data_IF_019791431434
#
_entry.id   IF_019791431434
#
_cell.length_a   1.000
_cell.length_b   1.000
_cell.length_c   1.000
_cell.angle_alpha   90.00
_cell.angle_beta   90.00
_cell.angle_gamma   90.00
#
_symmetry.space_group_name_H-M   'P 1'
#
loop_
_entity.id
_entity.type
_entity.pdbx_description
1 polymer ?
#
# COMPACT_ATOMS: atom_id res chain seq x y z
N UNK A 1 -13.02 -45.46 22.43
CA UNK A 1 -14.32 -45.34 23.00
C UNK A 1 -14.35 -44.03 23.87
N UNK A 2 -15.11 -43.13 23.70
CA UNK A 2 -16.38 -42.07 24.31
C UNK A 2 -15.14 -40.69 25.32
N UNK A 3 -15.11 -39.56 24.68
CA UNK A 3 -15.05 -38.57 24.95
C UNK A 3 -15.27 -38.13 26.59
N UNK A 4 -14.97 -36.99 26.81
CA UNK A 4 -15.45 -35.65 27.47
C UNK A 4 -14.79 -35.77 29.03
N UNK A 5 -14.80 -34.32 29.35
CA UNK A 5 -15.10 -33.02 29.98
C UNK A 5 -13.82 -32.49 30.50
N UNK A 6 -13.66 -30.99 30.71
CA UNK A 6 -14.28 -29.85 30.95
C UNK A 6 -14.06 -29.52 32.57
N UNK A 7 -13.47 -28.12 32.44
CA UNK A 7 -13.63 -27.69 33.59
C UNK A 7 -12.41 -27.43 34.82
N UNK A 8 -11.43 -26.42 35.25
CA UNK A 8 -11.33 -25.23 36.67
C UNK A 8 -10.56 -24.36 36.32
N UNK A 9 -11.07 -23.48 36.51
CA UNK A 9 -9.71 -22.55 37.02
C UNK A 9 -10.14 -20.75 37.21
N UNK A 10 -11.15 -20.41 38.02
CA UNK A 10 -11.38 -19.58 38.76
C UNK A 10 -10.18 -18.10 38.71
N UNK A 11 -11.15 -17.42 38.72
CA UNK A 11 -10.99 -15.59 38.76
C UNK A 11 -9.55 -14.98 39.43
N UNK A 12 -9.20 -13.86 38.93
CA UNK A 12 -9.17 -12.97 39.33
C UNK A 12 -9.57 -11.30 38.63
N UNK A 13 -10.57 -10.73 39.26
CA UNK A 13 -11.32 -9.70 38.55
C UNK A 13 -11.49 -8.69 39.72
N UNK A 14 -11.40 -7.37 39.23
CA UNK A 14 -11.25 -6.36 40.66
C UNK A 14 -10.23 -5.32 39.83
N UNK A 15 -10.32 -3.86 39.90
CA UNK A 15 -11.24 -2.87 40.07
C UNK A 15 -11.37 -1.69 39.38
N UNK A 16 -12.57 -1.51 38.54
CA UNK A 16 -12.66 0.10 37.64
C UNK A 16 -13.90 -0.13 37.95
N UNK A 17 -14.17 1.37 38.98
CA UNK A 17 -15.89 1.33 39.65
C UNK A 17 -16.32 2.48 37.73
N UNK A 18 -17.49 2.13 37.65
CA UNK A 18 -18.25 3.06 36.23
C UNK A 18 -18.52 4.09 37.23
N UNK A 19 -18.60 5.37 36.91
CA UNK A 19 -19.05 6.48 37.10
C UNK A 19 -20.59 6.97 36.43
N UNK A 20 -21.52 7.07 36.75
CA UNK A 20 -22.66 6.99 36.52
C UNK A 20 -23.03 8.23 35.58
N UNK A 21 -23.73 8.22 34.44
CA UNK A 21 -24.27 8.87 33.47
C UNK A 21 -25.13 10.23 33.90
N UNK A 22 -24.40 11.24 34.10
CA UNK A 22 -25.22 12.65 33.98
C UNK A 22 -26.47 12.73 33.20
N UNK A 23 -28.19 12.68 33.73
CA UNK A 23 -29.15 12.75 32.55
C UNK A 23 -29.05 14.32 32.23
N UNK A 24 -29.06 14.51 31.02
CA UNK A 24 -29.37 16.14 30.70
C UNK A 24 -30.34 16.64 30.08
N UNK A 25 -31.09 17.63 31.12
CA UNK A 25 -32.50 17.96 30.85
C UNK A 25 -32.80 18.87 29.89
N UNK A 26 -33.76 18.61 28.94
CA UNK A 26 -33.89 19.61 27.61
C UNK A 26 -33.83 21.31 27.98
N UNK A 27 -33.45 22.09 26.79
CA UNK A 27 -33.17 23.36 27.47
C UNK A 27 -34.34 24.37 27.68
N UNK A 28 -34.58 25.29 28.58
CA UNK A 28 -35.63 26.43 28.53
C UNK A 28 -35.23 27.32 27.26
N UNK A 29 -36.56 27.71 26.40
CA UNK A 29 -36.65 29.23 26.22
C UNK A 29 -36.76 30.68 26.59
N UNK A 30 -35.47 30.96 26.11
CA UNK A 30 -35.37 32.35 26.96
C UNK A 30 -34.55 33.22 26.07
N UNK A 31 -35.00 34.17 25.50
CA UNK A 31 -34.94 35.29 24.84
C UNK A 31 -33.60 36.43 24.93
N UNK A 32 -32.33 36.20 25.32
CA UNK A 32 -32.09 38.06 24.84
C UNK A 32 -30.58 37.93 23.94
N UNK A 33 -30.92 38.34 23.05
CA UNK A 33 -29.60 39.05 22.16
C UNK A 33 -29.02 40.10 22.61
N UNK A 34 -27.29 39.66 23.14
CA UNK A 34 -26.28 40.56 22.88
C UNK A 34 -25.05 40.16 22.05
N UNK A 35 -25.27 40.81 20.85
CA UNK A 35 -24.25 40.61 19.95
C UNK A 35 -22.69 41.42 20.69
N UNK A 36 -21.57 40.37 20.76
CA UNK A 36 -20.60 40.38 20.83
C UNK A 36 -19.41 40.94 19.32
N UNK A 37 -18.23 41.38 19.44
CA UNK A 37 -17.96 41.61 18.28
C UNK A 37 -17.35 40.28 17.34
N UNK A 38 -17.01 40.65 16.33
CA UNK A 38 -16.93 39.99 15.31
C UNK A 38 -15.46 39.59 15.21
N UNK A 39 -14.67 38.55 15.60
CA UNK A 39 -13.11 38.47 15.13
C UNK A 39 -12.45 38.68 13.93
N UNK A 40 -11.80 39.20 13.74
CA UNK A 40 -11.07 40.25 12.51
C UNK A 40 -10.24 38.75 12.42
N UNK A 41 -10.73 38.17 10.65
CA UNK A 41 -9.72 36.85 9.82
C UNK A 41 -8.35 37.97 9.34
N UNK A 42 -7.16 37.65 10.88
CA UNK A 42 -5.71 38.16 9.72
C UNK A 42 -5.37 37.05 8.87
N UNK A 43 -5.54 37.69 7.42
CA UNK A 43 -4.66 36.97 6.35
C UNK A 43 -3.35 36.86 7.01
N UNK A 44 -2.65 35.39 6.81
CA UNK A 44 -1.60 35.45 6.69
C UNK A 44 -0.53 35.69 5.72
N UNK A 45 0.31 36.86 5.72
CA UNK A 45 1.24 37.26 4.83
C UNK A 45 2.05 36.42 4.26
N UNK A 46 2.24 35.40 3.22
CA UNK A 46 3.08 34.40 2.76
C UNK A 46 4.50 35.04 2.62
N UNK A 47 5.80 35.45 3.93
CA UNK A 47 6.96 35.72 3.00
C UNK A 47 7.68 34.56 2.52
N UNK A 48 7.77 34.99 1.15
CA UNK A 48 8.39 34.11 0.22
C UNK A 48 9.71 34.19 0.47
N UNK A 49 10.54 32.65 1.11
CA UNK A 49 11.33 32.50 1.23
C UNK A 49 12.37 32.06 0.14
N UNK A 50 13.29 33.12 -0.15
CA UNK A 50 14.15 32.85 -1.71
C UNK A 50 15.34 31.99 -1.32
N UNK A 51 15.38 31.19 -2.04
CA UNK A 51 16.32 29.87 -1.80
C UNK A 51 17.30 30.31 -3.14
N UNK A 52 18.75 30.56 -2.73
CA UNK A 52 19.88 30.98 -3.80
C UNK A 52 19.49 29.68 -4.63
N UNK A 53 19.93 30.19 -5.84
CA UNK A 53 20.01 29.37 -7.24
C UNK A 53 21.47 28.66 -7.15
N UNK A 54 21.99 27.51 -7.11
CA UNK A 54 23.04 26.75 -7.32
C UNK A 54 23.77 26.87 -8.64
N UNK A 55 24.86 28.01 -9.00
CA UNK A 55 25.79 28.02 -9.97
C UNK A 55 26.23 26.23 -10.55
N UNK A 56 26.26 26.25 -11.74
CA UNK A 56 26.25 24.65 -12.82
C UNK A 56 27.82 25.10 -12.57
N UNK A 57 28.51 24.55 -12.16
CA UNK A 57 30.34 24.49 -12.34
C UNK A 57 30.21 23.34 -13.37
N UNK A 58 31.13 23.74 -14.66
CA UNK A 58 31.57 22.87 -15.79
C UNK A 58 32.20 21.62 -15.46
N UNK A 59 31.75 20.52 -15.79
CA UNK A 59 32.28 19.27 -15.84
C UNK A 59 33.35 18.85 -16.96
N UNK A 60 34.49 18.72 -16.15
CA UNK A 60 35.38 18.10 -17.03
C UNK A 60 35.52 16.74 -17.60
N UNK A 61 36.14 16.62 -18.98
CA UNK A 61 36.27 14.61 -19.12
C UNK A 61 37.38 14.35 -19.01
N UNK A 62 36.62 13.00 -18.33
CA UNK A 62 37.81 11.94 -17.57
C UNK A 62 37.89 10.58 -18.97
N UNK A 63 39.28 11.09 -19.00
CA UNK A 63 39.73 10.01 -20.29
C UNK A 63 39.38 8.33 -20.36
N UNK A 64 38.86 7.30 -20.84
CA UNK A 64 38.86 6.55 -21.28
C UNK A 64 40.21 5.69 -21.86
N UNK A 65 39.87 4.41 -20.69
CA UNK A 65 40.87 3.51 -20.45
C UNK A 65 40.63 1.85 -20.65
N UNK A 66 40.86 2.15 -22.10
CA UNK A 66 40.72 0.46 -22.38
C UNK A 66 41.81 -0.72 -21.82
N UNK A 67 40.99 -1.79 -21.44
CA UNK A 67 41.55 -2.82 -20.48
C UNK A 67 41.03 -3.91 -21.87
N UNK A 68 41.88 -5.13 -21.67
CA UNK A 68 41.96 -6.30 -22.80
C UNK A 68 40.90 -7.08 -22.33
N UNK A 69 40.39 -7.95 -23.41
CA UNK A 69 39.84 -9.05 -23.02
C UNK A 69 40.42 -10.39 -22.55
N UNK A 70 39.76 -11.48 -21.68
CA UNK A 70 40.73 -12.93 -21.14
C UNK A 70 39.65 -13.22 -20.76
N UNK A 71 39.76 -14.48 -21.63
CA UNK A 71 39.01 -15.38 -21.68
C UNK A 71 39.63 -16.29 -20.43
N UNK A 72 38.33 -16.79 -19.11
CA UNK A 72 38.42 -17.22 -18.44
C UNK A 72 36.66 -18.56 -18.57
N UNK A 73 37.33 -19.71 -18.68
CA UNK A 73 36.20 -20.95 -18.53
C UNK A 73 36.25 -21.72 -17.20
N UNK A 74 34.52 -21.40 -16.68
CA UNK A 74 34.92 -21.61 -15.25
C UNK A 74 33.12 -22.78 -14.93
N UNK A 75 33.14 -23.63 -15.22
CA UNK A 75 33.10 -25.44 -14.52
C UNK A 75 31.53 -24.69 -13.83
N UNK A 76 30.48 -25.28 -14.41
CA UNK A 76 28.97 -25.42 -13.79
C UNK A 76 29.40 -26.19 -12.32
N UNK A 77 28.43 -25.49 -11.17
CA UNK A 77 28.15 -25.77 -10.33
C UNK A 77 26.58 -26.03 -9.44
N UNK A 78 26.00 -27.51 -9.91
CA UNK A 78 24.57 -27.11 -9.97
C UNK A 78 24.50 -27.12 -7.78
N UNK A 79 23.36 -26.32 -7.69
CA UNK A 79 22.85 -25.95 -6.15
C UNK A 79 21.32 -25.89 -6.97
N UNK A 80 20.81 -27.07 -5.86
CA UNK A 80 19.15 -26.90 -6.33
C UNK A 80 18.37 -25.67 -5.90
N UNK A 81 17.97 -25.03 -7.17
CA UNK A 81 16.57 -23.89 -6.77
C UNK A 81 15.55 -24.88 -6.65
N UNK A 82 14.76 -24.38 -5.27
CA UNK A 82 13.47 -24.22 -5.32
C UNK A 82 13.00 -23.07 -6.54
N UNK A 83 11.86 -23.93 -6.79
CA UNK A 83 10.93 -23.28 -8.19
C UNK A 83 10.03 -22.42 -7.11
N UNK A 84 9.98 -21.15 -7.56
CA UNK A 84 9.66 -19.97 -6.97
C UNK A 84 8.39 -19.60 -8.20
N UNK A 85 7.29 -19.57 -7.79
CA UNK A 85 6.23 -19.82 -8.60
C UNK A 85 6.02 -17.96 -7.96
N UNK A 86 6.92 -16.93 -8.76
CA UNK A 86 5.97 -15.91 -8.80
C UNK A 86 4.48 -16.02 -9.43
N UNK A 87 3.92 -15.08 -9.94
CA UNK A 87 2.70 -15.17 -11.15
C UNK A 87 3.56 -15.66 -12.19
N UNK A 88 3.44 -17.11 -12.66
CA UNK A 88 4.08 -17.63 -13.77
C UNK A 88 4.71 -16.61 -15.04
N UNK A 89 5.91 -16.25 -15.12
CA UNK A 89 6.20 -15.28 -16.52
C UNK A 89 5.57 -16.12 -17.94
N UNK A 90 4.02 -15.23 -18.06
CA UNK A 90 3.55 -15.56 -19.34
C UNK A 90 1.92 -15.73 -18.96
N UNK A 91 1.61 -15.42 -17.22
CA UNK A 91 0.47 -15.19 -17.18
C UNK A 91 -0.32 -14.01 -17.35
N UNK A 92 0.13 -12.88 -17.95
CA UNK A 92 -0.57 -11.71 -18.13
C UNK A 92 0.49 -11.24 -19.53
N UNK A 93 0.59 -11.79 -20.21
CA UNK A 93 1.34 -11.11 -21.38
C UNK A 93 1.45 -9.30 -21.60
N UNK A 94 -0.29 -8.99 -21.16
CA UNK A 94 0.49 -7.19 -21.74
C UNK A 94 1.03 -6.73 -20.46
N UNK A 95 1.26 -7.18 -19.36
CA UNK A 95 2.43 -6.37 -18.42
C UNK A 95 3.79 -7.05 -18.26
N UNK A 96 4.57 -6.35 -18.76
CA UNK A 96 5.86 -6.54 -18.69
C UNK A 96 6.72 -5.90 -17.93
N UNK A 97 7.21 -6.19 -17.12
CA UNK A 97 8.13 -5.93 -15.58
C UNK A 97 9.60 -5.53 -16.43
N UNK A 98 10.24 -4.83 -16.10
CA UNK A 98 12.03 -4.68 -16.27
C UNK A 98 12.18 -6.08 -15.47
N UNK A 99 12.92 -6.70 -15.62
CA UNK A 99 13.78 -7.80 -14.55
C UNK A 99 14.26 -6.99 -13.62
N UNK A 100 14.34 -7.91 -12.90
CA UNK A 100 15.59 -7.50 -11.41
C UNK A 100 16.87 -8.64 -11.63
N UNK A 101 17.90 -7.89 -12.68
CA UNK A 101 18.74 -8.78 -12.97
C UNK A 101 19.46 -9.05 -12.18
N UNK A 102 19.59 -8.93 -10.54
CA UNK A 102 20.50 -9.12 -9.42
C UNK A 102 19.52 -9.17 -7.91
N UNK A 103 20.39 -9.73 -7.12
CA UNK A 103 20.15 -10.47 -5.68
C UNK A 103 19.58 -8.88 -4.88
N UNK A 104 18.69 -9.04 -4.11
CA UNK A 104 18.84 -8.08 -3.04
C UNK A 104 19.40 -7.31 -3.11
N UNK A 105 19.77 -5.95 -2.46
CA UNK A 105 20.57 -5.36 -2.15
C UNK A 105 20.71 -5.06 -0.53
N UNK A 106 19.89 -6.04 0.25
CA UNK A 106 19.94 -5.00 1.75
C UNK A 106 19.03 -7.16 2.19
N UNK A 107 19.67 -7.23 3.55
CA UNK A 107 19.30 -8.81 3.82
C UNK A 107 18.05 -8.34 4.49
N UNK A 108 17.16 -9.79 4.83
CA UNK A 108 16.34 -10.09 5.50
C UNK A 108 16.73 -8.96 7.19
N UNK A 109 15.50 -8.43 7.45
CA UNK A 109 15.54 -7.87 8.99
C UNK A 109 15.77 -8.84 9.92
N UNK A 110 16.70 -9.00 10.56
CA UNK A 110 16.81 -9.78 11.81
C UNK A 110 15.69 -9.26 13.13
N UNK A 111 14.99 -10.50 13.53
CA UNK A 111 13.93 -10.40 14.72
C UNK A 111 14.26 -10.70 15.87
N UNK A 112 15.56 -11.25 15.89
CA UNK A 112 16.26 -11.54 16.83
C UNK A 112 15.92 -10.52 18.52
N UNK A 113 16.76 -9.31 18.20
CA UNK A 113 16.81 -8.22 19.24
C UNK A 113 15.97 -6.91 19.00
N UNK A 114 14.86 -7.43 18.13
CA UNK A 114 13.71 -5.99 17.25
C UNK A 114 13.35 -5.11 18.75
N UNK A 115 13.13 -4.33 18.32
CA UNK A 115 11.72 -3.55 19.20
C UNK A 115 10.36 -4.55 19.09
N UNK A 116 10.15 -4.75 20.43
CA UNK A 116 8.19 -5.68 20.39
C UNK A 116 7.38 -5.30 19.23
N UNK A 117 7.46 -3.83 19.16
CA UNK A 117 6.24 -3.06 18.63
C UNK A 117 6.42 -3.19 17.35
N UNK A 118 7.82 -3.03 16.88
CA UNK A 118 8.69 -3.52 15.21
C UNK A 118 7.87 -5.09 14.86
N UNK A 119 8.39 -6.33 15.85
CA UNK A 119 8.01 -7.62 15.68
C UNK A 119 6.11 -7.92 15.48
N UNK A 120 5.66 -6.73 16.13
CA UNK A 120 4.44 -6.70 16.04
C UNK A 120 3.38 -6.33 14.69
N UNK A 121 4.21 -5.35 14.00
CA UNK A 121 4.12 -4.61 13.21
C UNK A 121 4.75 -5.51 12.11
N UNK A 122 5.55 -6.31 12.16
CA UNK A 122 5.84 -7.14 10.96
C UNK A 122 4.87 -8.48 10.54
N UNK A 123 3.85 -8.39 11.64
CA UNK A 123 2.55 -9.14 11.63
C UNK A 123 0.85 -8.63 11.23
N UNK A 124 1.16 -7.54 10.91
CA UNK A 124 0.19 -6.66 10.08
C UNK A 124 -0.35 -7.82 9.19
N UNK A 125 0.02 -8.44 8.58
CA UNK A 125 -0.65 -9.16 7.48
C UNK A 125 0.40 -10.93 8.12
N UNK A 126 -0.91 -11.45 8.06
CA UNK A 126 -0.81 -12.69 8.53
C UNK A 126 -0.09 -14.06 8.06
N UNK A 127 0.95 -13.52 7.02
CA UNK A 127 2.22 -14.20 6.85
C UNK A 127 3.15 -13.25 6.37
N UNK A 128 4.81 -14.49 6.08
CA UNK A 128 5.94 -13.04 5.74
C UNK A 128 6.06 -12.38 4.45
N UNK A 129 6.33 -11.44 4.52
CA UNK A 129 6.48 -10.19 3.34
C UNK A 129 7.91 -10.41 3.55
N UNK A 130 8.74 -10.20 2.11
CA UNK A 130 10.05 -10.17 2.17
C UNK A 130 9.66 -8.26 2.19
N UNK A 131 8.86 -7.79 1.31
CA UNK A 131 8.97 -6.21 1.44
C UNK A 131 8.48 -5.81 3.21
N UNK A 132 7.98 -6.50 3.74
CA UNK A 132 7.63 -5.96 5.58
C UNK A 132 9.18 -5.96 6.02
N UNK A 133 9.81 -7.32 5.80
CA UNK A 133 11.40 -7.34 6.29
C UNK A 133 12.15 -6.23 5.93
N UNK A 134 12.11 -5.47 4.58
CA UNK A 134 12.68 -5.05 4.10
C UNK A 134 12.51 -3.66 4.92
N UNK A 135 11.54 -3.25 4.84
CA UNK A 135 10.57 -1.62 5.34
C UNK A 135 11.17 -2.07 7.15
N UNK A 136 11.05 -3.26 7.95
CA UNK A 136 11.77 -3.01 8.97
C UNK A 136 12.79 -2.47 9.62
N UNK A 137 13.83 -2.38 8.29
CA UNK A 137 14.72 -1.28 8.57
C UNK A 137 15.04 -0.30 9.25
N UNK A 138 13.81 0.10 8.57
CA UNK A 138 13.61 1.90 9.05
C UNK A 138 12.58 1.68 10.03
N UNK A 139 12.78 1.23 11.21
CA UNK A 139 12.24 1.22 12.74
C UNK A 139 11.48 2.05 12.80
N UNK A 140 11.67 3.60 13.40
CA UNK A 140 11.08 5.04 13.55
C UNK A 140 9.76 5.16 12.68
N UNK A 141 10.09 4.63 11.47
CA UNK A 141 9.16 4.68 10.09
C UNK A 141 8.19 3.36 9.49
N UNK A 142 8.74 2.29 10.20
CA UNK A 142 7.89 1.29 10.15
C UNK A 142 6.79 0.74 10.51
N UNK A 143 6.51 1.19 11.82
CA UNK A 143 5.44 0.84 12.60
C UNK A 143 4.27 1.76 12.07
N UNK A 144 4.52 3.04 12.40
CA UNK A 144 3.35 3.94 11.88
C UNK A 144 2.70 3.66 9.89
N UNK A 145 3.72 3.05 9.04
CA UNK A 145 3.74 2.71 8.09
C UNK A 145 2.47 1.58 7.94
N UNK A 146 2.91 0.56 9.01
CA UNK A 146 2.29 -0.68 9.24
C UNK A 146 0.58 -0.14 9.60
N UNK A 147 0.26 0.70 10.76
CA UNK A 147 -0.77 1.58 11.02
C UNK A 147 -1.61 1.86 9.92
N UNK A 148 -1.18 2.41 8.86
CA UNK A 148 -1.56 3.02 7.79
C UNK A 148 -1.95 1.92 6.95
N UNK A 149 -1.12 0.67 6.29
CA UNK A 149 -1.60 -0.73 5.92
C UNK A 149 -2.33 -1.56 6.72
N UNK A 150 -2.44 -1.22 7.81
CA UNK A 150 -3.04 -2.54 8.63
C UNK A 150 -4.60 -1.96 8.78
N UNK A 151 -4.78 -0.16 8.44
CA UNK A 151 -6.09 0.13 8.62
C UNK A 151 -7.04 -0.26 7.35
N UNK A 152 -5.77 -0.15 6.07
CA UNK A 152 -6.35 -0.61 4.56
C UNK A 152 -7.07 -1.76 4.59
N UNK A 153 -6.43 -3.07 5.50
CA UNK A 153 -7.24 -4.22 5.14
C UNK A 153 -8.31 -4.51 5.88
N UNK A 154 -8.87 -3.71 7.31
CA UNK A 154 -9.60 -3.59 8.09
C UNK A 154 -11.01 -2.81 7.26
N UNK A 155 -11.65 -3.98 6.61
CA UNK A 155 -13.08 -3.88 6.33
C UNK A 155 -14.10 -3.05 6.97
N UNK A 156 -13.70 -2.88 8.56
CA UNK A 156 -14.70 -2.12 9.39
C UNK A 156 -14.61 -0.17 9.15
N UNK A 157 -12.90 -0.35 8.90
CA UNK A 157 -12.10 1.60 8.76
C UNK A 157 -12.34 1.73 6.92
N UNK A 158 -11.70 0.96 6.25
CA UNK A 158 -11.40 1.43 4.84
C UNK A 158 -12.74 1.47 4.40
N UNK A 159 -12.75 2.83 3.74
CA UNK A 159 -13.91 3.25 2.80
C UNK A 159 -13.57 2.90 1.99
N UNK A 160 -12.70 2.56 1.00
CA UNK A 160 -12.81 1.80 0.02
C UNK A 160 -13.12 0.44 -0.02
N UNK A 161 -13.61 0.19 -1.45
CA UNK A 161 -14.25 -1.02 -2.02
C UNK A 161 -12.90 -1.76 -1.90
N UNK A 162 -12.35 -2.96 -1.93
CA UNK A 162 -11.51 -3.78 -1.55
C UNK A 162 -11.11 -3.87 -3.40
N UNK A 163 -11.81 -3.68 -4.42
CA UNK A 163 -11.42 -4.42 -5.70
C UNK A 163 -10.96 -3.04 -5.98
N UNK A 164 -11.63 -2.09 -6.01
CA UNK A 164 -10.62 -0.30 -6.07
C UNK A 164 -9.76 -0.55 -5.65
N UNK A 165 -9.30 -0.57 -4.16
CA UNK A 165 -7.96 -0.67 -3.68
C UNK A 165 -6.97 -1.78 -4.40
N UNK A 166 -7.40 -2.83 -4.19
CA UNK A 166 -6.86 -3.99 -4.86
C UNK A 166 -6.19 -3.48 -6.53
N UNK A 167 -7.42 -2.87 -7.28
CA UNK A 167 -6.82 -1.89 -8.65
C UNK A 167 -5.72 -0.51 -8.53
N UNK A 168 -6.00 0.30 -7.47
CA UNK A 168 -5.03 0.86 -7.44
C UNK A 168 -3.62 0.77 -7.04
N UNK A 169 -3.49 -0.38 -6.34
CA UNK A 169 -2.21 -1.07 -6.01
C UNK A 169 -1.49 -1.48 -7.06
N UNK A 170 -2.39 -2.44 -8.25
CA UNK A 170 -1.77 -3.52 -9.09
C UNK A 170 -1.60 -2.07 -10.00
N UNK A 171 -2.53 -1.09 -10.73
CA UNK A 171 -1.89 -0.19 -11.62
C UNK A 171 -0.78 0.58 -11.24
N UNK A 172 -0.76 0.89 -10.10
CA UNK A 172 0.68 1.59 -9.59
C UNK A 172 1.78 0.81 -9.29
N UNK A 173 1.68 -0.50 -9.13
CA UNK A 173 2.73 -1.31 -9.25
C UNK A 173 3.22 -1.93 -10.84
N UNK A 174 1.94 -1.72 -11.53
CA UNK A 174 2.51 -1.60 -13.05
C UNK A 174 2.92 0.00 -13.88
N UNK A 175 2.67 0.74 -13.38
CA UNK A 175 2.88 2.15 -14.04
C UNK A 175 4.23 2.90 -13.18
N UNK A 176 4.73 2.15 -12.36
CA UNK A 176 6.13 2.32 -11.69
C UNK A 176 7.25 1.03 -11.40
N UNK A 177 6.46 0.53 -12.43
CA UNK A 177 7.41 -1.35 -13.18
C UNK A 177 7.73 -2.01 -11.73
N UNK A 178 7.11 -2.06 -10.66
CA UNK A 178 7.54 -2.58 -9.66
C UNK A 178 6.52 -3.93 -9.19
N UNK A 179 7.29 -5.12 -10.14
CA UNK A 179 6.92 -6.36 -9.99
C UNK A 179 6.41 -6.90 -9.00
N UNK A 180 7.28 -6.85 -7.96
CA UNK A 180 7.22 -7.43 -6.54
C UNK A 180 5.83 -6.65 -5.97
N UNK A 181 5.40 -5.74 -5.99
CA UNK A 181 4.23 -4.89 -5.75
C UNK A 181 2.74 -5.72 -6.84
N UNK A 182 2.62 -5.81 -8.15
CA UNK A 182 1.84 -6.32 -8.51
C UNK A 182 1.73 -7.42 -8.39
N UNK A 183 2.44 -8.95 -8.21
CA UNK A 183 2.54 -9.99 -8.08
C UNK A 183 1.85 -10.27 -6.69
N UNK A 184 2.29 -9.48 -5.93
CA UNK A 184 1.85 -9.64 -4.44
C UNK A 184 0.39 -9.56 -4.21
N UNK A 185 -0.22 -8.96 -4.94
CA UNK A 185 -1.62 -8.34 -4.90
C UNK A 185 -3.02 -8.64 -5.98
N UNK A 186 -2.09 -8.77 -7.53
CA UNK A 186 -2.58 -9.45 -8.18
C UNK A 186 -3.81 -11.10 -7.89
N UNK A 187 -3.03 -11.47 -6.75
CA UNK A 187 -4.32 -12.70 -6.29
C UNK A 187 -5.51 -12.07 -5.62
N UNK A 188 -5.61 -11.10 -5.33
CA UNK A 188 -6.43 -10.14 -4.57
C UNK A 188 -7.39 -9.89 -5.67
N UNK A 189 -6.96 -9.82 -7.05
CA UNK A 189 -8.26 -9.51 -7.44
C UNK A 189 -8.92 -10.68 -8.30
N UNK A 190 -8.14 -11.92 -8.42
CA UNK A 190 -8.78 -12.81 -8.99
C UNK A 190 -9.51 -13.47 -7.90
N UNK A 191 -9.47 -13.39 -6.53
CA UNK A 191 -10.02 -13.43 -5.62
C UNK A 191 -11.93 -12.79 -5.35
N UNK A 192 -12.00 -11.28 -5.61
CA UNK A 192 -12.82 -10.75 -5.48
C UNK A 192 -13.20 -10.27 -7.26
N UNK A 193 -13.28 -11.91 -8.04
CA UNK A 193 -13.56 -11.91 -9.32
C UNK A 193 -13.24 -11.67 -10.62
N UNK A 194 -12.17 -10.36 -10.36
CA UNK A 194 -12.03 -10.01 -11.80
C UNK A 194 -11.00 -11.09 -12.77
N UNK A 195 -11.65 -10.92 -13.84
CA UNK A 195 -11.36 -12.26 -14.78
C UNK A 195 -9.87 -11.93 -15.06
N UNK A 196 -8.75 -12.58 -16.06
CA UNK A 196 -7.61 -13.11 -16.75
C UNK A 196 -7.99 -11.57 -17.62
N UNK A 197 -8.56 -10.86 -18.66
CA UNK A 197 -8.64 -9.99 -19.60
C UNK A 197 -8.70 -8.70 -18.86
N UNK A 198 -9.70 -8.38 -18.20
CA UNK A 198 -9.76 -7.25 -17.18
C UNK A 198 -8.69 -6.96 -16.66
N UNK A 199 -7.89 -8.00 -15.75
CA UNK A 199 -6.23 -7.40 -14.66
C UNK A 199 -5.34 -7.50 -15.89
N UNK A 200 -5.29 -7.94 -17.11
CA UNK A 200 -4.44 -8.22 -18.70
C UNK A 200 -4.32 -6.37 -18.99
N UNK A 201 -5.97 -5.86 -18.68
CA UNK A 201 -6.49 -4.35 -19.35
C UNK A 201 -5.59 -3.07 -18.16
N UNK A 202 -4.88 -3.76 -17.18
CA UNK A 202 -4.51 -2.83 -16.66
C UNK A 202 -3.26 -2.26 -16.83
N UNK A 203 -2.64 -2.73 -18.22
CA UNK A 203 -1.41 -2.16 -18.99
C UNK A 203 -1.86 -1.05 -19.93
N UNK A 204 -3.28 -0.74 -19.84
CA UNK A 204 -3.73 0.55 -20.92
C UNK A 204 -3.07 1.96 -20.44
N UNK A 205 -3.05 2.47 -21.86
CA UNK A 205 -2.19 3.94 -21.78
C UNK A 205 -3.22 4.91 -20.90
N UNK A 206 -3.08 6.06 -20.26
CA UNK A 206 -4.02 7.23 -19.99
C UNK A 206 -5.19 7.11 -20.80
N UNK A 207 -4.03 7.42 -22.26
CA UNK A 207 -5.67 8.17 -23.27
C UNK A 207 -6.43 7.25 -23.25
N UNK A 208 -5.82 5.77 -23.70
CA UNK A 208 -7.05 5.13 -23.65
C UNK A 208 -8.22 5.09 -22.90
N UNK A 209 -7.59 5.26 -21.69
CA UNK A 209 -8.68 5.49 -20.44
C UNK A 209 -9.37 6.74 -20.79
N UNK A 210 -9.29 7.48 -21.12
CA UNK A 210 -9.86 8.81 -21.47
C UNK A 210 -10.73 8.49 -22.66
N UNK A 211 -10.09 8.22 -23.44
CA UNK A 211 -10.84 7.07 -24.83
C UNK A 211 -12.35 6.40 -24.61
N UNK A 212 -12.42 5.92 -23.19
CA UNK A 212 -13.44 4.99 -22.49
C UNK A 212 -12.94 3.57 -22.97
N UNK A 213 -12.15 2.96 -23.49
CA UNK A 213 -11.54 1.33 -23.85
C UNK A 213 -11.15 1.12 -22.35
N UNK A 214 -11.68 -0.57 -22.75
CA UNK A 214 -11.15 -1.55 -21.71
C UNK A 214 -12.51 -1.88 -21.20
N UNK A 215 -12.34 -3.15 -19.90
CA UNK A 215 -13.70 -3.12 -19.34
C UNK A 215 -13.88 -2.77 -18.37
N UNK A 216 -13.95 -1.55 -18.06
CA UNK A 216 -14.41 -0.50 -16.55
C UNK A 216 -14.84 0.05 -16.40
N UNK A 217 -15.86 0.11 -15.40
CA UNK A 217 -16.71 0.94 -14.95
C UNK A 217 -16.44 2.13 -14.92
N UNK A 218 -17.94 2.61 -15.09
CA UNK A 218 -17.50 4.77 -14.53
C UNK A 218 -16.61 4.86 -13.50
N UNK A 219 -16.52 4.16 -12.60
CA UNK A 219 -15.76 4.24 -10.83
C UNK A 219 -14.81 4.03 -11.28
N UNK A 220 -14.40 2.74 -12.08
CA UNK A 220 -12.92 2.27 -12.39
C UNK A 220 -12.45 3.09 -12.86
N UNK A 221 -13.04 3.27 -14.21
CA UNK A 221 -12.11 4.39 -15.56
C UNK A 221 -11.88 5.88 -14.36
N UNK A 222 -12.61 6.65 -13.56
CA UNK A 222 -11.87 7.23 -13.14
C UNK A 222 -10.72 7.34 -11.91
N UNK A 223 -10.92 6.38 -11.30
CA UNK A 223 -10.07 5.87 -10.24
C UNK A 223 -8.75 5.48 -10.74
N UNK A 224 -8.58 5.06 -12.42
CA UNK A 224 -7.06 4.93 -13.24
C UNK A 224 -7.08 6.20 -13.60
N UNK A 225 -7.71 7.33 -14.04
CA UNK A 225 -7.36 8.25 -14.30
C UNK A 225 -6.66 8.94 -13.24
N UNK A 226 -7.40 9.48 -12.25
CA UNK A 226 -6.15 9.58 -10.71
C UNK A 226 -5.46 9.25 -10.71
N UNK A 227 -5.24 7.59 -10.50
CA UNK A 227 -3.50 6.96 -10.40
C UNK A 227 -2.49 7.73 -11.80
N UNK A 228 -3.33 7.30 -12.53
CA UNK A 228 -2.52 8.01 -13.82
C UNK A 228 -1.80 8.98 -13.61
N UNK A 229 -2.65 9.94 -13.45
CA UNK A 229 -2.64 11.64 -13.58
C UNK A 229 -1.49 11.69 -12.04
N UNK A 230 -1.89 11.22 -10.99
CA UNK A 230 -0.94 11.03 -10.00
C UNK A 230 0.78 10.86 -9.75
N UNK A 231 0.68 9.87 -11.17
CA UNK A 231 2.15 9.02 -10.49
C UNK A 231 2.99 9.32 -12.04
N UNK A 232 2.10 9.98 -12.79
CA UNK A 232 2.71 11.13 -13.96
C UNK A 232 3.32 12.68 -13.46
N UNK A 233 2.31 12.92 -13.05
CA UNK A 233 2.43 14.85 -12.44
C UNK A 233 2.54 15.63 -11.18
N UNK A 234 1.84 14.25 -10.16
CA UNK A 234 1.99 14.43 -9.17
C UNK A 234 1.07 15.39 -8.59
N UNK A 235 0.04 15.64 -9.34
CA UNK A 235 -1.28 16.25 -9.19
C UNK A 235 -2.26 15.16 -10.14
N UNK A 236 -3.59 16.25 -9.67
CA UNK A 236 -4.61 15.83 -10.37
C UNK A 236 -5.67 17.10 -11.25
N UNK A 237 -6.16 16.76 -12.55
CA UNK A 237 -7.03 18.05 -13.06
C UNK A 237 -8.48 17.61 -12.49
N UNK A 238 -8.58 19.01 -12.10
CA UNK A 238 -10.27 20.03 -11.56
C UNK A 238 -11.05 19.20 -11.92
N UNK A 239 -10.69 18.90 -13.51
CA UNK A 239 -11.97 18.07 -13.82
C UNK A 239 -12.28 16.29 -13.65
N UNK A 240 -11.03 15.59 -13.48
CA UNK A 240 -11.43 14.64 -12.81
C UNK A 240 -11.68 14.17 -11.87
N UNK A 241 -11.56 15.53 -10.63
CA UNK A 241 -11.57 15.32 -9.22
C UNK A 241 -12.94 15.84 -9.19
N UNK A 242 -13.38 16.30 -9.72
CA UNK A 242 -15.08 17.07 -9.92
C UNK A 242 -15.57 16.20 -10.17
N UNK A 243 -15.53 14.97 -11.33
CA UNK A 243 -16.19 13.92 -11.71
C UNK A 243 -16.01 12.85 -10.68
N UNK A 244 -14.60 12.75 -9.85
CA UNK A 244 -14.82 11.58 -9.05
C UNK A 244 -15.81 12.02 -7.72
N UNK A 245 -16.11 13.22 -7.22
CA UNK A 245 -16.72 13.65 -6.55
C UNK A 245 -18.30 13.41 -7.08
N UNK A 246 -18.65 12.62 -8.02
CA UNK A 246 -20.15 12.63 -7.92
C UNK A 246 -20.27 11.00 -7.98
N UNK A 247 -19.08 10.68 -8.14
CA UNK A 247 -19.53 8.98 -7.44
C UNK A 247 -18.96 8.65 -6.37
N UNK A 248 -17.33 9.16 -5.93
CA UNK A 248 -16.65 9.20 -4.52
C UNK A 248 -17.46 9.74 -3.48
N UNK A 249 -17.31 9.58 -2.31
CA UNK A 249 -17.45 10.15 -1.22
C UNK A 249 -16.17 11.08 -0.93
N UNK A 250 -15.88 12.27 -0.32
CA UNK A 250 -14.31 12.29 0.42
C UNK A 250 -13.48 11.57 1.03
N UNK A 251 -13.63 11.21 2.14
CA UNK A 251 -13.24 10.09 2.42
C UNK A 251 -12.48 8.97 1.26
N UNK A 252 -13.64 8.33 0.58
CA UNK A 252 -12.93 7.26 -0.16
C UNK A 252 -11.84 7.77 -1.29
N UNK A 253 -11.96 9.23 -1.52
CA UNK A 253 -11.36 9.79 -2.75
C UNK A 253 -10.04 10.03 -1.56
N UNK A 254 -9.64 10.53 -1.11
CA UNK A 254 -8.74 10.78 0.47
C UNK A 254 -7.89 9.80 0.42
N UNK A 255 -8.36 9.09 0.81
CA UNK A 255 -8.64 7.06 0.65
C UNK A 255 -7.64 6.45 -0.34
N UNK A 256 -7.69 7.17 -1.46
CA UNK A 256 -7.26 6.24 -2.79
C UNK A 256 -6.07 7.16 -3.33
N UNK A 257 -6.00 8.57 -3.04
CA UNK A 257 -4.73 9.02 -2.67
C UNK A 257 -3.67 8.70 -1.74
N UNK A 258 -4.02 8.42 -0.59
CA UNK A 258 -3.29 8.08 0.18
C UNK A 258 -2.69 6.58 -0.18
N UNK A 259 -3.42 5.38 -0.59
CA UNK A 259 -3.13 4.54 -0.88
C UNK A 259 -2.14 4.53 -2.29
N UNK A 260 -2.25 5.30 -3.58
CA UNK A 260 -1.96 5.49 -4.18
C UNK A 260 0.11 6.16 -3.92
N UNK A 261 0.23 6.77 -3.15
CA UNK A 261 1.13 7.62 -1.82
C UNK A 261 2.20 6.07 -1.32
N UNK A 262 1.30 5.64 -0.58
CA UNK A 262 1.64 4.33 0.22
C UNK A 262 2.37 3.75 -0.94
N UNK A 263 1.82 3.51 -2.01
CA UNK A 263 2.13 1.62 -3.33
C UNK A 263 3.17 2.73 -4.05
N UNK A 264 3.23 3.77 -4.02
CA UNK A 264 4.24 4.61 -4.91
C UNK A 264 5.64 3.94 -3.72
N UNK A 265 5.61 4.38 -2.71
CA UNK A 265 6.66 4.38 -1.59
C UNK A 265 7.25 3.02 -1.45
N UNK A 266 6.24 1.86 -1.64
CA UNK A 266 6.68 0.14 -1.73
C UNK A 266 7.13 0.30 -2.92
N UNK A 267 6.69 0.74 -3.63
CA UNK A 267 7.22 0.39 -4.95
C UNK A 267 8.68 0.93 -5.33
N UNK A 268 8.76 2.12 -4.81
CA UNK A 268 10.51 2.69 -5.20
C UNK A 268 11.10 1.89 -4.06
N UNK A 269 10.24 1.33 -2.59
CA UNK A 269 11.34 0.38 -2.03
C UNK A 269 12.19 -0.62 -2.46
N UNK A 270 10.74 -1.27 -3.05
CA UNK A 270 10.58 -2.60 -3.89
C UNK A 270 12.12 -3.07 -5.75
N UNK A 271 11.87 -1.50 -5.94
CA UNK A 271 12.80 -1.54 -7.33
C UNK A 271 13.85 -0.93 -6.23
N UNK A 272 14.43 -0.51 -5.88
CA UNK A 272 15.05 0.42 -5.12
C UNK A 272 16.42 -0.50 -4.56
N UNK A 273 15.87 -0.99 -3.54
CA UNK A 273 16.60 -2.15 -3.06
C UNK A 273 16.54 -3.88 -3.75
N UNK A 274 15.66 -3.97 -4.61
CA UNK A 274 15.60 -5.41 -5.69
C UNK A 274 14.62 -6.26 -4.47
N UNK A 275 14.23 -6.20 -3.78
CA UNK A 275 13.34 -6.89 -3.09
C UNK A 275 12.80 -8.11 -3.69
N UNK A 276 13.08 -9.43 -2.52
CA UNK A 276 13.01 -10.92 -3.02
C UNK A 276 11.48 -10.83 -3.56
N UNK A 277 11.07 -11.88 -4.30
CA UNK A 277 10.15 -12.47 -4.23
C UNK A 277 9.53 -13.34 -3.17
N UNK A 278 8.48 -13.26 -2.32
CA UNK A 278 7.87 -13.95 -1.32
C UNK A 278 8.32 -15.66 -2.01
N UNK A 279 8.97 -16.35 -0.55
CA UNK A 279 8.73 -17.72 -0.56
C UNK A 279 7.54 -18.06 -1.19
N UNK A 280 6.98 -19.35 -1.79
CA UNK A 280 5.42 -19.99 -1.99
C UNK A 280 5.34 -20.43 -0.84
N UNK A 281 4.15 -20.26 0.01
CA UNK A 281 3.18 -20.79 0.90
C UNK A 281 2.04 -21.14 0.77
N UNK A 282 2.06 -22.66 1.41
CA UNK A 282 0.67 -23.48 0.76
C UNK A 282 -0.27 -23.05 1.49
N UNK A 283 -1.21 -22.59 0.59
CA UNK A 283 -2.77 -22.21 1.85
C UNK A 283 -3.06 -21.09 1.46
N UNK A 284 -1.50 -20.37 0.48
CA UNK A 284 -1.50 -18.80 0.52
C UNK A 284 -3.24 -18.31 0.31
N UNK A 285 -3.78 -18.73 -0.64
CA UNK A 285 -4.80 -18.43 -1.49
C UNK A 285 -6.05 -18.04 -0.23
N UNK A 286 -5.95 -19.13 0.45
CA UNK A 286 -7.13 -19.58 1.40
C UNK A 286 -7.15 -18.45 2.63
N UNK A 287 -6.10 -17.76 2.65
CA UNK A 287 -5.53 -16.80 3.43
C UNK A 287 -5.56 -15.48 3.23
N UNK A 288 -5.80 -14.97 1.72
CA UNK A 288 -5.65 -14.15 1.20
C UNK A 288 -7.55 -14.13 0.78
N UNK A 289 -8.02 -14.67 0.64
CA UNK A 289 -9.65 -14.84 0.57
C UNK A 289 -9.89 -14.68 2.19
N UNK A 290 -9.56 -15.22 3.34
CA UNK A 290 -10.10 -15.12 4.36
C UNK A 290 -9.82 -12.89 4.70
N UNK A 291 -8.58 -12.55 4.49
CA UNK A 291 -8.39 -11.19 4.59
C UNK A 291 -9.26 -10.80 3.99
N UNK A 292 -9.56 -10.71 2.60
CA UNK A 292 -10.39 -9.58 1.42
C UNK A 292 -12.07 -10.23 1.83
N UNK A 293 -12.43 -11.44 1.80
CA UNK A 293 -13.84 -11.79 2.08
C UNK A 293 -14.36 -11.57 3.45
N UNK A 294 -13.65 -11.65 4.91
CA UNK A 294 -14.22 -11.58 5.70
C UNK A 294 -13.96 -9.68 5.84
N UNK A 295 -14.60 -9.23 6.43
CA UNK A 295 -15.06 -8.03 6.67
C UNK A 295 -14.20 -7.89 8.17
N UNK A 296 -13.01 -8.55 8.10
CA UNK A 296 -12.80 -9.20 9.91
C UNK A 296 -11.26 -8.34 10.29
N UNK A 297 -11.44 -7.80 11.40
CA UNK A 297 -10.85 -7.48 12.63
C UNK A 297 -9.77 -8.87 12.66
N UNK A 298 -8.20 -7.95 12.00
CA UNK A 298 -7.09 -8.34 12.58
C UNK A 298 -6.97 -7.55 13.85
N UNK A 299 -6.64 -7.75 14.98
CA UNK A 299 -5.95 -7.46 15.86
C UNK A 299 -6.54 -6.56 16.60
N UNK A 300 -7.59 -6.15 17.36
CA UNK A 300 -7.21 -4.93 18.71
C UNK A 300 -8.16 -6.05 19.68
N UNK A 301 -7.54 -7.34 20.23
CA UNK A 301 -7.40 -7.67 21.38
C UNK A 301 -6.14 -7.63 21.70
N UNK A 302 -6.02 -6.79 22.82
CA UNK A 302 -5.03 -6.79 23.84
C UNK A 302 -6.03 -6.60 25.26
#
# INVERSE_FOLDING_TARGET
MKFLTSAAFISLLGLAASAPAASLAPPETGDNVTQGPVPTIIKPTLTRISIPTLSTTTKKPIPTSSVPDTISTSTTTTSSGGTVTSAAPGKYPSIVFTPADSPPLVPLFDTTNADPAVIKALKTIPFPRTMLSTLAHAEGLFVPLMGVLGSSFDGTKRNLAIDDWLMIVCRTGILLDAQYVFDNNVHGLTIVGWDFNKINSLNMTHADIVAGQGPWTHRQRILLRIIDEQIDRRSNDLQTIEEALTILTIPELVESLIMIGTYTTFSGVARGLRVAQDSTMPGLDGIIRKIITSNYRIFNQG
#
